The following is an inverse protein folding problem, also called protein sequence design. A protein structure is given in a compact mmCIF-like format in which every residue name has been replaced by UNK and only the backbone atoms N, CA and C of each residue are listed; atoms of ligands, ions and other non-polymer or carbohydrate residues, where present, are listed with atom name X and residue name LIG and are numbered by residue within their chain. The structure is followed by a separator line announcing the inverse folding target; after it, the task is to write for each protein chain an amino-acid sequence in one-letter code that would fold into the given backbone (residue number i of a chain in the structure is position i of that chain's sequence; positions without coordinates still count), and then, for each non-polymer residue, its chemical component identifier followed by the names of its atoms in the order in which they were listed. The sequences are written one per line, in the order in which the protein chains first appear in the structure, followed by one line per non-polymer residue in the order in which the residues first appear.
data_IF_376385844184
#
_entry.id   IF_376385844184
#
_cell.length_a   1.000
_cell.length_b   1.000
_cell.length_c   1.000
_cell.angle_alpha   90.00
_cell.angle_beta   90.00
_cell.angle_gamma   90.00
#
_symmetry.space_group_name_H-M   'P 1'
#
loop_
_entity.id
_entity.type
_entity.pdbx_description
1 polymer ?
#
# COMPACT_ATOMS: atom_id res chain seq x y z
N UNK A 1 33.42 30.11 -18.75
CA UNK A 1 33.94 28.65 -17.84
C UNK A 1 33.22 28.53 -16.48
N UNK A 2 32.13 27.56 -17.12
CA UNK A 2 31.74 26.50 -17.62
C UNK A 2 30.29 26.49 -17.80
N UNK A 3 29.52 26.89 -18.84
CA UNK A 3 28.06 26.37 -19.18
C UNK A 3 28.27 24.49 -19.20
N UNK A 4 27.91 23.98 -18.25
CA UNK A 4 27.68 22.41 -18.47
C UNK A 4 26.08 22.45 -18.29
N UNK A 5 26.13 22.04 -20.33
CA UNK A 5 25.48 21.32 -20.50
C UNK A 5 24.24 20.54 -19.32
N UNK A 6 23.17 21.22 -19.18
CA UNK A 6 22.26 20.24 -18.18
C UNK A 6 21.09 19.54 -19.66
N UNK A 7 22.26 18.42 -20.17
CA UNK A 7 21.39 17.32 -21.13
C UNK A 7 19.64 17.93 -21.05
N UNK A 8 19.32 17.40 -22.21
CA UNK A 8 17.65 18.03 -22.39
C UNK A 8 17.34 16.65 -21.77
N UNK A 9 16.99 16.28 -20.68
CA UNK A 9 16.72 14.95 -19.73
C UNK A 9 14.99 14.91 -20.34
N UNK A 10 14.45 13.77 -21.26
CA UNK A 10 13.10 13.77 -21.51
C UNK A 10 13.06 13.16 -20.25
N UNK A 11 11.50 13.29 -19.79
CA UNK A 11 10.90 12.81 -19.10
C UNK A 11 10.32 11.40 -18.82
N UNK A 12 10.93 10.40 -18.04
CA UNK A 12 11.23 8.86 -18.41
C UNK A 12 9.69 8.49 -18.20
N UNK A 13 9.10 8.03 -20.04
CA UNK A 13 8.02 7.29 -20.03
C UNK A 13 7.87 5.72 -19.38
N UNK A 14 6.59 6.41 -18.12
CA UNK A 14 6.16 4.98 -16.99
C UNK A 14 5.04 4.54 -17.10
N UNK A 15 4.80 3.53 -17.05
CA UNK A 15 3.78 3.15 -17.34
C UNK A 15 3.41 2.02 -15.82
N UNK A 16 2.44 1.97 -15.17
CA UNK A 16 1.92 0.76 -14.68
C UNK A 16 0.81 -0.23 -15.24
N UNK A 17 1.54 -1.08 -15.41
CA UNK A 17 0.15 -1.94 -15.40
C UNK A 17 -0.43 -3.33 -14.97
N UNK A 18 -1.60 -2.83 -14.48
CA UNK A 18 -2.03 -3.14 -13.05
C UNK A 18 -2.71 -4.61 -13.64
N UNK A 19 -3.06 -5.77 -13.35
CA UNK A 19 -4.04 -6.52 -13.16
C UNK A 19 -5.30 -5.98 -12.49
N UNK A 20 -6.53 -6.23 -12.95
CA UNK A 20 -7.82 -5.99 -12.63
C UNK A 20 -7.74 -4.36 -13.23
N UNK A 21 -7.99 -4.69 -14.58
CA UNK A 21 -9.23 -4.11 -15.15
C UNK A 21 -10.65 -4.61 -14.31
N UNK A 22 -11.20 -3.93 -13.77
CA UNK A 22 -12.82 -4.57 -12.58
C UNK A 22 -13.46 -5.39 -13.53
N UNK A 23 -14.42 -6.18 -12.60
CA UNK A 23 -15.06 -6.88 -13.15
C UNK A 23 -15.13 -6.57 -14.39
N UNK A 24 -16.05 -5.19 -14.47
CA UNK A 24 -16.15 -4.65 -15.94
C UNK A 24 -15.62 -4.78 -17.07
N UNK A 25 -13.91 -4.89 -16.71
CA UNK A 25 -13.09 -4.71 -17.87
C UNK A 25 -12.31 -3.54 -17.97
N UNK A 26 -12.23 -2.40 -16.88
CA UNK A 26 -12.36 -0.92 -17.67
C UNK A 26 -11.68 -0.94 -16.09
N UNK A 27 -12.77 -0.83 -14.73
CA UNK A 27 -11.88 0.37 -13.70
C UNK A 27 -10.96 -0.64 -12.68
N UNK A 28 -10.18 0.15 -12.02
CA UNK A 28 -9.16 -0.79 -11.18
C UNK A 28 -9.84 -1.29 -9.92
N UNK A 29 -9.56 -2.57 -10.63
CA UNK A 29 -9.36 -3.92 -8.86
C UNK A 29 -8.78 -4.15 -8.19
N UNK A 30 -9.07 -4.93 -7.26
CA UNK A 30 -8.58 -4.88 -6.28
C UNK A 30 -6.92 -5.71 -5.98
N UNK A 31 -6.35 -4.56 -6.23
CA UNK A 31 -4.41 -5.39 -6.14
C UNK A 31 -3.51 -4.54 -5.02
N UNK A 32 -3.87 -4.69 -4.21
CA UNK A 32 -2.95 -4.23 -2.67
C UNK A 32 -1.34 -3.18 -3.36
N UNK A 33 -0.97 -4.66 -4.15
CA UNK A 33 0.48 -4.69 -4.42
C UNK A 33 0.40 -3.76 -5.68
N UNK A 34 -0.29 -3.52 -6.75
CA UNK A 34 -0.60 -2.13 -7.73
C UNK A 34 -1.13 -1.31 -7.23
N UNK A 35 -1.73 -0.83 -5.95
CA UNK A 35 -1.66 0.37 -5.53
C UNK A 35 -0.80 1.14 -4.93
N UNK A 36 0.04 0.14 -4.18
CA UNK A 36 1.15 0.15 -3.70
C UNK A 36 2.01 1.32 -4.63
N UNK A 37 2.41 0.51 -5.68
CA UNK A 37 3.23 1.07 -6.23
C UNK A 37 2.61 2.10 -7.09
N UNK A 38 1.26 2.39 -7.59
CA UNK A 38 0.89 3.54 -7.86
C UNK A 38 0.98 4.83 -6.55
N UNK A 39 0.95 4.69 -5.17
CA UNK A 39 1.12 5.89 -4.24
C UNK A 39 2.74 5.86 -4.00
N UNK A 40 3.68 5.21 -4.41
CA UNK A 40 5.36 5.23 -4.63
C UNK A 40 5.23 6.48 -6.05
N UNK A 41 4.34 6.23 -7.30
CA UNK A 41 5.04 6.89 -8.56
C UNK A 41 4.02 8.32 -8.24
N UNK A 42 3.05 8.08 -7.81
CA UNK A 42 2.39 9.62 -6.85
C UNK A 42 3.16 10.36 -6.20
N UNK A 43 3.60 10.28 -5.07
CA UNK A 43 4.50 10.32 -3.99
C UNK A 43 5.81 11.06 -4.86
N UNK A 44 6.62 10.55 -5.51
CA UNK A 44 7.29 10.63 -6.49
C UNK A 44 7.64 11.68 -7.10
N UNK A 45 5.95 12.15 -7.47
CA UNK A 45 5.60 13.21 -8.54
C UNK A 45 5.85 13.56 -9.94
N UNK A 46 6.26 12.14 -10.37
CA UNK A 46 7.32 12.00 -11.54
C UNK A 46 5.20 11.68 -12.65
N UNK A 47 5.75 11.65 -13.58
CA UNK A 47 4.50 11.88 -14.97
C UNK A 47 4.12 10.28 -15.19
N UNK A 48 3.52 9.51 -15.19
CA UNK A 48 3.38 8.62 -15.81
C UNK A 48 2.01 7.64 -15.91
N UNK A 49 1.96 6.94 -16.97
CA UNK A 49 0.59 6.03 -16.99
C UNK A 49 -0.37 4.77 -16.01
N UNK A 50 -1.46 4.69 -16.28
CA UNK A 50 -1.55 3.58 -15.58
C UNK A 50 -2.61 2.89 -16.64
N UNK A 51 -2.36 1.81 -17.02
CA UNK A 51 -3.30 0.72 -17.63
C UNK A 51 -3.82 -0.17 -16.87
N UNK A 52 -4.67 -0.93 -17.29
CA UNK A 52 -5.50 -1.61 -16.11
C UNK A 52 -4.97 -2.71 -17.28
N UNK A 53 -5.33 -4.26 -17.37
CA UNK A 53 -4.90 -4.92 -17.75
C UNK A 53 -5.61 -6.26 -17.47
N UNK A 54 -6.30 -6.68 -18.76
CA UNK A 54 -7.02 -8.21 -18.85
C UNK A 54 -6.03 -9.32 -18.64
N UNK A 55 -5.51 -10.08 -17.60
CA UNK A 55 -4.83 -11.17 -17.67
C UNK A 55 -5.03 -12.42 -18.67
N UNK A 56 -6.38 -12.37 -19.40
CA UNK A 56 -7.12 -13.05 -19.95
C UNK A 56 -6.37 -12.71 -21.87
N UNK A 57 -5.95 -11.69 -21.53
CA UNK A 57 -6.37 -10.84 -23.03
C UNK A 57 -4.68 -10.02 -23.06
N UNK A 58 -3.71 -10.73 -22.87
CA UNK A 58 -2.58 -10.28 -22.34
C UNK A 58 -1.76 -9.15 -23.99
N UNK A 59 -1.37 -7.98 -23.61
CA UNK A 59 -1.10 -7.06 -24.47
C UNK A 59 0.35 -7.84 -25.15
N UNK A 60 0.75 -6.78 -25.66
CA UNK A 60 1.92 -7.41 -26.66
C UNK A 60 3.14 -7.32 -25.62
N UNK A 61 3.61 -6.24 -25.05
CA UNK A 61 4.40 -6.56 -23.94
C UNK A 61 4.29 -6.94 -23.38
N UNK A 62 3.20 -7.78 -22.94
CA UNK A 62 3.11 -8.83 -22.05
C UNK A 62 3.62 -10.24 -22.37
N UNK A 63 3.63 -10.30 -24.03
CA UNK A 63 3.78 -11.81 -24.57
C UNK A 63 4.49 -12.59 -23.78
N UNK A 64 5.79 -12.15 -23.85
CA UNK A 64 6.84 -13.31 -23.40
C UNK A 64 7.22 -13.01 -22.07
N UNK A 65 6.25 -13.10 -20.87
CA UNK A 65 6.20 -12.84 -19.11
C UNK A 65 6.12 -14.69 -19.34
N UNK A 66 6.90 -15.03 -18.33
CA UNK A 66 7.05 -16.40 -17.41
C UNK A 66 5.65 -16.16 -17.34
N UNK A 67 4.45 -17.82 -17.94
CA UNK A 67 3.90 -18.57 -16.57
C UNK A 67 3.91 -18.11 -15.31
N UNK A 68 2.68 -17.69 -15.15
CA UNK A 68 2.51 -17.18 -13.62
C UNK A 68 3.41 -16.03 -12.79
N UNK A 69 3.70 -15.20 -13.82
CA UNK A 69 4.39 -13.86 -13.66
C UNK A 69 2.91 -13.41 -12.76
N UNK A 70 2.91 -12.82 -12.15
CA UNK A 70 1.52 -11.49 -11.26
C UNK A 70 2.14 -10.60 -11.34
N UNK A 71 1.07 -9.59 -11.55
CA UNK A 71 0.84 -8.09 -11.44
C UNK A 71 1.37 -7.55 -10.05
N UNK A 72 1.96 -6.03 -9.96
CA UNK A 72 2.50 -5.35 -11.42
C UNK A 72 3.10 -5.28 -11.71
N UNK A 73 3.14 -4.95 -12.99
CA UNK A 73 4.30 -4.72 -14.23
C UNK A 73 4.67 -2.94 -14.31
N UNK A 74 5.78 -3.07 -14.37
CA UNK A 74 6.41 -1.54 -14.69
C UNK A 74 7.19 -1.58 -16.00
N UNK A 75 6.75 -0.40 -16.66
CA UNK A 75 7.37 -0.30 -18.24
C UNK A 75 7.91 0.83 -18.13
N UNK A 76 9.42 0.58 -17.83
CA UNK A 76 10.06 1.88 -17.99
C UNK A 76 11.33 2.32 -19.18
N UNK A 77 10.62 3.29 -19.74
CA UNK A 77 11.59 3.59 -20.88
C UNK A 77 11.40 2.25 -22.07
N UNK A 78 10.31 1.71 -22.05
CA UNK A 78 9.81 0.33 -23.06
C UNK A 78 10.83 -0.98 -21.72
N UNK A 79 11.54 -0.81 -21.27
CA UNK A 79 11.95 -1.83 -20.43
C UNK A 79 10.96 -2.80 -19.50
N UNK A 80 10.45 -3.95 -19.71
CA UNK A 80 9.53 -4.61 -19.17
C UNK A 80 10.29 -4.79 -17.72
N UNK A 81 9.62 -4.41 -16.30
CA UNK A 81 10.44 -5.21 -15.11
C UNK A 81 8.74 -5.48 -14.19
N UNK A 82 9.57 -6.93 -13.97
CA UNK A 82 8.59 -7.49 -12.77
C UNK A 82 8.80 -7.77 -11.59
N UNK A 83 8.27 -8.58 -10.53
CA UNK A 83 8.60 -8.37 -9.00
C UNK A 83 8.06 -6.93 -8.36
N UNK A 84 7.27 -6.86 -7.70
CA UNK A 84 6.89 -5.24 -7.19
C UNK A 84 8.08 -5.17 -6.43
N UNK A 85 8.75 -5.78 -5.69
CA UNK A 85 9.86 -5.68 -4.38
C UNK A 85 11.03 -4.59 -5.42
N UNK A 86 11.30 -5.41 -6.36
CA UNK A 86 12.60 -5.21 -7.21
C UNK A 86 12.41 -4.04 -7.98
N UNK A 87 10.95 -3.82 -8.50
CA UNK A 87 10.63 -2.09 -9.05
C UNK A 87 10.14 -0.99 -7.65
N UNK A 88 10.21 -1.63 -6.85
CA UNK A 88 10.09 -0.15 -5.87
C UNK A 88 11.39 -0.19 -5.41
N UNK A 89 12.37 -0.87 -5.13
CA UNK A 89 13.73 -0.93 -4.53
C UNK A 89 14.24 0.02 -6.03
N UNK A 90 14.05 -0.04 -7.38
CA UNK A 90 14.29 0.59 -8.54
C UNK A 90 14.06 1.65 -8.84
N UNK A 91 12.46 1.87 -8.46
CA UNK A 91 11.92 3.41 -8.57
C UNK A 91 12.73 4.23 -7.30
N UNK A 92 12.98 3.81 -6.26
CA UNK A 92 13.33 4.59 -4.93
C UNK A 92 14.95 5.29 -5.86
N UNK A 93 15.65 4.20 -6.05
CA UNK A 93 17.10 4.15 -6.74
C UNK A 93 16.96 4.98 -7.80
N UNK A 94 16.36 5.15 -9.02
CA UNK A 94 16.19 5.87 -10.31
C UNK A 94 15.71 7.13 -10.09
N UNK A 95 14.48 7.52 -9.16
CA UNK A 95 13.92 8.74 -9.10
C UNK A 95 14.10 8.76 -7.31
N UNK A 96 15.59 9.31 -7.44
CA UNK A 96 16.10 10.08 -6.49
C UNK A 96 16.13 11.56 -6.57
N UNK A 97 16.78 12.38 -5.16
CA UNK A 97 17.29 13.38 -5.23
C UNK A 97 18.06 13.96 -5.89
N UNK A 98 18.33 15.19 -6.08
CA UNK A 98 17.69 15.87 -5.73
C UNK A 98 16.42 16.23 -6.10
N UNK A 99 15.78 15.63 -7.33
CA UNK A 99 14.70 16.17 -8.21
C UNK A 99 13.33 15.06 -7.74
N UNK A 100 13.39 14.09 -7.22
CA UNK A 100 12.24 13.49 -6.62
C UNK A 100 12.73 13.43 -4.97
N UNK A 101 11.60 13.08 -4.19
CA UNK A 101 11.45 12.91 -2.78
C UNK A 101 12.52 11.43 -2.66
N UNK A 102 13.17 11.20 -1.21
CA UNK A 102 13.26 9.64 -0.80
C UNK A 102 12.16 9.74 -0.15
N UNK A 103 11.30 8.09 -0.62
CA UNK A 103 10.07 7.97 0.26
C UNK A 103 10.58 6.99 1.90
N UNK A 104 12.19 6.15 1.62
CA UNK A 104 12.17 5.03 2.27
C UNK A 104 12.41 5.65 3.93
N UNK A 105 11.44 5.11 4.78
CA UNK A 105 11.10 5.66 6.57
C UNK A 105 12.85 5.23 7.12
N UNK A 106 12.79 6.23 8.20
CA UNK A 106 14.17 6.43 8.63
C UNK A 106 13.88 5.17 9.89
N UNK A 107 12.73 4.69 10.37
CA UNK A 107 12.65 3.83 11.38
C UNK A 107 12.54 2.47 10.52
N UNK A 108 13.42 1.38 10.74
CA UNK A 108 13.09 0.10 10.28
C UNK A 108 11.45 -0.05 10.36
N UNK A 109 11.68 -0.12 11.80
CA UNK A 109 10.32 -0.55 12.45
C UNK A 109 8.93 -0.08 12.03
N UNK A 110 9.03 0.83 11.23
CA UNK A 110 7.88 1.27 10.17
C UNK A 110 7.26 0.33 9.19
N UNK A 111 8.07 -0.49 9.05
CA UNK A 111 7.72 -1.72 7.97
C UNK A 111 7.48 -2.82 9.04
N UNK A 112 8.16 -3.05 9.83
CA UNK A 112 7.93 -4.59 10.53
C UNK A 112 6.65 -4.35 10.92
N UNK A 113 5.86 -3.28 11.85
CA UNK A 113 5.16 -3.07 12.26
C UNK A 113 3.70 -3.47 11.25
N UNK A 114 2.74 -3.98 11.49
CA UNK A 114 1.76 -4.54 10.21
C UNK A 114 2.14 -5.42 9.24
N UNK A 115 3.44 -6.28 9.28
CA UNK A 115 4.11 -7.03 7.97
C UNK A 115 3.14 -8.03 8.23
N UNK A 116 2.81 -8.53 9.43
CA UNK A 116 1.51 -9.80 9.49
C UNK A 116 0.29 -9.49 9.44
N UNK A 117 -0.58 -8.53 9.46
CA UNK A 117 -1.73 -8.31 9.55
C UNK A 117 -2.24 -8.71 8.33
N UNK A 118 -2.17 -8.48 7.04
CA UNK A 118 -2.72 -9.31 6.06
C UNK A 118 -2.84 -10.37 6.00
N UNK A 119 -1.80 -10.99 6.44
CA UNK A 119 -1.22 -12.98 6.73
C UNK A 119 -2.75 -13.41 7.64
N UNK A 120 -2.64 -12.92 9.24
CA UNK A 120 -3.92 -13.03 9.90
C UNK A 120 -5.14 -12.82 9.29
N UNK A 121 -5.83 -11.65 8.73
CA UNK A 121 -6.61 -11.03 7.63
C UNK A 121 -7.10 -12.28 7.60
N UNK A 122 -5.79 -12.60 6.48
CA UNK A 122 -6.20 -13.91 5.12
C UNK A 122 -6.56 -14.83 5.94
N UNK A 123 -6.11 -15.59 7.27
CA UNK A 123 -6.78 -16.60 7.62
C UNK A 123 -7.95 -16.38 8.55
N UNK A 124 -8.17 -15.67 8.80
CA UNK A 124 -9.70 -15.04 9.30
C UNK A 124 -10.90 -15.04 8.48
N UNK A 125 -10.17 -14.15 7.14
CA UNK A 125 -11.53 -14.36 6.18
C UNK A 125 -11.89 -16.00 5.55
N UNK A 126 -10.59 -16.59 5.47
CA UNK A 126 -11.26 -17.78 4.64
C UNK A 126 -11.62 -18.82 5.75
N UNK A 127 -11.81 -18.52 7.42
CA UNK A 127 -12.39 -19.73 7.82
C UNK A 127 -13.64 -19.87 8.35
N UNK A 128 -14.24 -20.67 8.76
CA UNK A 128 -15.71 -21.15 9.25
C UNK A 128 -15.98 -20.21 9.84
N UNK A 129 -17.20 -18.78 10.50
CA UNK A 129 -17.43 -18.38 11.47
C UNK A 129 -17.67 -19.30 12.68
N UNK A 130 -17.74 -20.50 12.56
CA UNK A 130 -17.78 -21.46 13.74
C UNK A 130 -16.55 -21.12 14.72
N UNK A 131 -15.26 -21.40 13.75
CA UNK A 131 -14.17 -21.28 14.30
C UNK A 131 -13.50 -19.91 14.52
N UNK A 132 -13.82 -18.76 14.39
CA UNK A 132 -13.23 -17.73 13.99
C UNK A 132 -12.63 -17.16 15.01
N UNK A 133 -13.20 -17.17 16.23
CA UNK A 133 -12.09 -16.67 17.74
C UNK A 133 -10.97 -16.84 17.62
N UNK A 134 -10.04 -17.37 16.90
CA UNK A 134 -9.22 -17.40 17.53
C UNK A 134 -7.90 -16.72 16.49
N UNK A 135 -8.38 -16.70 15.20
CA UNK A 135 -8.30 -16.03 14.50
C UNK A 135 -8.35 -14.34 14.12
N UNK A 136 -9.77 -13.82 14.88
CA UNK A 136 -10.20 -12.42 15.30
C UNK A 136 -9.47 -11.80 16.35
N UNK A 137 -8.65 -13.00 17.36
CA UNK A 137 -7.77 -12.41 18.19
C UNK A 137 -6.43 -12.40 17.82
N UNK A 138 -5.98 -13.43 16.82
CA UNK A 138 -4.70 -12.78 16.34
C UNK A 138 -4.60 -11.94 15.35
N UNK A 139 -5.73 -11.37 14.49
CA UNK A 139 -5.93 -10.35 14.01
C UNK A 139 -5.84 -8.74 14.58
N UNK A 140 -6.78 -8.95 15.73
CA UNK A 140 -6.79 -8.00 17.19
C UNK A 140 -5.48 -7.89 17.46
N UNK A 141 -4.43 -8.68 17.57
CA UNK A 141 -3.37 -8.51 18.62
C UNK A 141 -2.42 -7.89 17.20
N UNK A 142 -2.78 -8.09 16.13
CA UNK A 142 -1.62 -7.60 14.95
C UNK A 142 -2.11 -5.60 14.62
N UNK A 143 -3.82 -5.34 15.32
CA UNK A 143 -3.72 -4.19 15.42
C UNK A 143 -3.65 -3.53 16.74
N UNK A 144 -3.35 -4.21 17.55
CA UNK A 144 -3.24 -3.60 19.17
C UNK A 144 -1.72 -3.63 18.76
N UNK A 145 -0.65 -4.65 17.99
CA UNK A 145 0.96 -3.78 17.59
C UNK A 145 0.68 -2.81 17.08
N UNK A 146 0.15 -2.38 16.27
CA UNK A 146 -0.08 -1.37 15.19
C UNK A 146 -0.29 -0.12 15.90
N UNK A 147 -1.40 -0.08 16.63
CA UNK A 147 -1.98 0.90 17.60
C UNK A 147 -0.98 1.36 18.64
N UNK A 148 -0.48 0.62 19.19
CA UNK A 148 0.49 1.02 19.87
C UNK A 148 2.26 1.59 19.42
N UNK A 149 2.38 1.37 18.49
CA UNK A 149 3.65 1.55 17.38
C UNK A 149 3.22 3.15 17.25
N UNK A 150 2.21 3.57 16.88
CA UNK A 150 1.27 4.65 16.11
C UNK A 150 1.02 5.50 17.70
N UNK A 151 0.88 5.02 18.45
CA UNK A 151 0.35 5.97 19.78
C UNK A 151 1.87 6.52 20.43
N UNK A 152 2.96 5.83 20.30
CA UNK A 152 4.29 5.91 21.40
C UNK A 152 4.97 6.84 20.10
N UNK A 153 5.85 7.59 20.40
CA UNK A 153 7.01 8.37 19.86
C UNK A 153 7.69 7.91 19.04
N UNK A 154 8.09 8.46 18.17
CA UNK A 154 9.42 8.25 17.30
C UNK A 154 10.65 8.92 17.55
N UNK A 155 11.70 8.67 17.64
CA UNK A 155 12.98 9.11 18.16
C UNK A 155 12.85 10.93 17.75
N UNK A 156 12.38 11.00 16.16
CA UNK A 156 12.30 12.70 15.84
C UNK A 156 11.24 13.18 16.62
N UNK A 157 10.37 12.73 17.38
CA UNK A 157 9.19 13.93 18.18
C UNK A 157 9.83 13.88 19.53
N UNK A 158 10.50 13.16 19.88
CA UNK A 158 11.26 13.56 21.12
C UNK A 158 12.14 14.38 21.19
N UNK A 159 11.78 15.74 22.13
CA UNK A 159 13.05 16.80 22.04
C UNK A 159 13.39 16.74 23.62
N UNK A 160 14.56 16.26 23.41
CA UNK A 160 15.52 16.03 24.72
C UNK A 160 15.72 17.20 25.72
N UNK A 161 15.45 18.33 24.86
CA UNK A 161 15.37 19.74 25.60
C UNK A 161 14.35 20.52 26.26
N UNK A 162 13.07 19.61 25.86
CA UNK A 162 11.81 19.89 26.29
C UNK A 162 11.14 19.86 28.17
N UNK A 163 10.55 20.08 28.49
CA UNK A 163 10.13 19.92 30.16
C UNK A 163 9.69 18.74 30.13
N UNK A 164 8.59 18.79 29.03
CA UNK A 164 7.33 18.10 28.66
C UNK A 164 7.31 16.90 28.42
N UNK A 165 7.32 16.06 28.46
CA UNK A 165 7.26 14.08 27.93
C UNK A 165 6.41 14.13 26.97
N UNK A 166 6.58 14.00 25.91
CA UNK A 166 5.40 13.90 24.70
C UNK A 166 5.72 12.23 25.54
N UNK A 167 4.54 11.81 25.68
CA UNK A 167 3.82 10.55 26.38
C UNK A 167 2.65 9.76 25.03
N UNK A 168 2.74 10.74 23.94
CA UNK A 168 1.37 9.73 22.95
C UNK A 168 1.95 10.80 21.59
N UNK A 169 1.92 10.12 20.88
CA UNK A 169 3.10 10.64 19.55
C UNK A 169 1.67 11.41 18.54
N UNK A 170 1.70 12.71 18.03
CA UNK A 170 1.26 13.27 17.35
C UNK A 170 1.04 12.98 15.97
N UNK A 171 2.02 12.34 15.18
CA UNK A 171 2.64 11.96 13.68
C UNK A 171 1.12 11.27 13.11
N UNK A 172 1.38 11.99 11.85
CA UNK A 172 -0.30 11.49 10.93
C UNK A 172 0.19 10.38 10.07
N UNK A 173 1.51 9.32 9.52
CA UNK A 173 1.79 8.42 9.11
C UNK A 173 2.71 7.79 10.25
N UNK A 174 3.02 6.41 9.66
CA UNK A 174 3.78 5.51 9.96
C UNK A 174 5.13 6.16 10.86
N UNK A 175 5.83 7.09 10.02
CA UNK A 175 7.29 7.46 10.17
C UNK A 175 7.16 8.53 11.27
N UNK A 176 6.17 9.60 10.63
CA UNK A 176 6.31 10.88 10.71
C UNK A 176 5.06 11.48 10.38
N UNK A 177 5.12 12.83 9.34
CA UNK A 177 4.00 13.87 9.25
C UNK A 177 3.74 13.48 7.19
N UNK A 178 5.09 12.73 7.09
CA UNK A 178 5.25 12.01 5.57
C UNK A 178 4.77 10.66 5.34
N UNK A 179 3.94 10.96 4.19
CA UNK A 179 3.72 9.36 3.63
C UNK A 179 5.15 8.51 3.15
N UNK A 180 5.53 7.39 3.40
CA UNK A 180 6.68 6.74 3.14
C UNK A 180 6.20 5.31 2.56
N UNK A 181 7.01 4.71 1.83
CA UNK A 181 7.21 3.23 1.21
C UNK A 181 6.51 2.56 2.51
N UNK A 182 6.76 2.40 3.68
CA UNK A 182 5.97 1.93 5.26
C UNK A 182 4.27 2.06 4.46
N UNK A 183 4.13 3.26 4.77
CA UNK A 183 3.03 3.40 3.98
C UNK A 183 1.92 3.15 3.05
N UNK A 184 2.79 3.10 1.95
CA UNK A 184 2.60 2.44 0.72
C UNK A 184 2.48 1.01 0.80
N UNK A 185 3.00 0.55 1.76
CA UNK A 185 2.71 -0.94 2.00
C UNK A 185 1.69 -1.21 2.59
N UNK A 186 1.62 -0.21 3.68
CA UNK A 186 0.37 -1.12 4.92
C UNK A 186 -1.16 -0.70 4.66
N UNK A 187 -1.11 0.56 4.04
CA UNK A 187 -2.45 1.15 3.97
C UNK A 187 -3.29 0.46 2.74
N UNK A 188 -2.94 -0.11 1.56
CA UNK A 188 -3.86 -0.56 0.52
C UNK A 188 -4.48 -2.15 1.32
N UNK A 189 -3.35 -2.98 2.02
CA UNK A 189 -3.93 -4.11 2.98
C UNK A 189 -4.89 -3.80 3.68
N UNK A 190 -4.61 -2.38 4.61
CA UNK A 190 -5.86 -2.24 5.74
C UNK A 190 -7.14 -1.94 4.89
N UNK A 191 -7.26 -0.85 4.08
CA UNK A 191 -8.51 -0.89 2.84
C UNK A 191 -9.13 -1.94 2.83
N UNK A 192 -8.08 -2.67 2.16
CA UNK A 192 -9.00 -4.27 1.82
C UNK A 192 -9.93 -5.26 3.16
N UNK A 193 -8.82 -4.89 4.44
CA UNK A 193 -9.15 -5.52 5.56
C UNK A 193 -10.45 -4.92 5.81
N UNK A 194 -10.51 -3.53 5.83
CA UNK A 194 -11.62 -2.50 6.26
C UNK A 194 -12.93 -2.98 5.61
N UNK A 195 -12.97 -2.91 4.10
CA UNK A 195 -13.92 -3.56 3.21
C UNK A 195 -14.32 -4.97 3.22
N UNK A 196 -13.41 -6.02 3.08
CA UNK A 196 -13.99 -7.29 3.16
C UNK A 196 -14.25 -7.88 4.55
N UNK A 197 -13.53 -7.59 5.55
CA UNK A 197 -13.99 -7.58 6.67
C UNK A 197 -15.24 -7.37 7.43
N UNK A 198 -15.48 -6.29 7.06
CA UNK A 198 -17.09 -5.51 7.70
C UNK A 198 -18.11 -6.43 6.63
N UNK A 199 -18.00 -6.54 5.39
CA UNK A 199 -18.89 -7.48 4.64
C UNK A 199 -18.93 -8.87 4.50
N UNK A 200 -17.72 -9.61 5.06
CA UNK A 200 -18.28 -11.02 5.60
C UNK A 200 -18.22 -11.36 6.49
N UNK A 201 -17.43 -10.96 7.71
CA UNK A 201 -17.44 -11.14 8.91
C UNK A 201 -18.29 -10.36 10.00
N UNK A 202 -18.64 -9.24 9.69
CA UNK A 202 -19.06 -8.23 10.41
C UNK A 202 -18.35 -7.49 11.37
N UNK A 203 -16.87 -7.70 10.92
CA UNK A 203 -15.89 -7.11 11.86
C UNK A 203 -15.42 -6.00 11.44
N UNK A 204 -15.37 -5.05 12.38
CA UNK A 204 -14.70 -3.54 12.48
C UNK A 204 -13.57 -3.47 13.28
N UNK A 205 -12.86 -2.57 12.91
CA UNK A 205 -11.86 -2.07 13.77
C UNK A 205 -12.30 -1.50 14.86
N UNK A 206 -12.19 -1.67 16.32
CA UNK A 206 -12.12 -1.46 17.02
C UNK A 206 -11.72 0.13 17.66
N UNK A 207 -13.18 0.69 17.89
CA UNK A 207 -12.83 1.81 17.95
C UNK A 207 -11.66 2.46 19.21
N UNK A 208 -11.08 1.30 20.08
CA UNK A 208 -10.21 1.60 21.28
C UNK A 208 -8.77 1.18 20.31
N UNK A 209 -8.61 1.46 19.45
CA UNK A 209 -7.07 1.60 18.85
C UNK A 209 -6.98 2.93 17.91
N UNK A 210 -7.04 3.92 18.73
CA UNK A 210 -6.98 5.52 18.81
C UNK A 210 -5.96 5.87 17.34
N UNK A 211 -4.73 5.07 17.87
CA UNK A 211 -3.93 5.39 16.93
C UNK A 211 -3.95 5.23 15.56
N UNK A 212 -4.19 4.09 15.09
CA UNK A 212 -4.86 3.37 13.92
C UNK A 212 -5.99 3.77 13.33
N UNK A 213 -7.35 4.11 13.96
CA UNK A 213 -7.75 5.39 13.52
C UNK A 213 -7.35 7.12 13.01
N UNK A 214 -6.93 7.34 13.97
CA UNK A 214 -5.94 8.44 13.49
C UNK A 214 -5.44 8.42 12.14
N UNK A 215 -4.20 7.35 12.46
CA UNK A 215 -3.72 6.61 10.90
C UNK A 215 -4.49 6.86 9.27
N UNK A 216 -6.05 6.01 9.98
CA UNK A 216 -6.74 6.07 8.84
C UNK A 216 -7.36 7.18 8.38
N UNK A 217 -7.82 8.38 9.47
CA UNK A 217 -8.22 9.74 8.72
C UNK A 217 -7.32 9.99 8.14
N UNK A 218 -6.38 10.30 8.41
CA UNK A 218 -5.03 11.09 7.71
C UNK A 218 -4.89 10.83 6.39
N UNK A 219 -4.89 9.07 6.46
CA UNK A 219 -4.56 8.75 4.86
C UNK A 219 -5.45 9.02 3.86
N UNK A 220 -7.22 8.68 4.50
CA UNK A 220 -8.20 9.33 3.59
C UNK A 220 -8.32 10.34 2.94
N UNK A 221 -8.09 11.57 4.23
CA UNK A 221 -7.55 12.91 3.88
C UNK A 221 -6.79 13.01 2.45
N UNK A 222 -5.77 11.98 2.20
CA UNK A 222 -4.85 12.10 1.28
C UNK A 222 -5.40 11.73 -0.05
N UNK A 223 -4.89 12.44 -1.15
CA UNK A 223 -5.25 12.20 -2.45
C UNK A 223 -4.12 11.02 -3.08
N UNK A 224 -3.06 10.78 -2.66
CA UNK A 224 -1.99 9.95 -3.05
C UNK A 224 -3.05 8.00 -2.42
N UNK A 225 -3.60 8.23 -1.34
CA UNK A 225 -4.24 7.13 -0.96
C UNK A 225 -5.55 7.33 -0.97
N UNK A 226 -6.36 8.06 -1.23
CA UNK A 226 -7.77 7.72 -1.43
C UNK A 226 -8.46 7.56 -2.85
N UNK A 227 -7.66 8.18 -4.20
CA UNK A 227 -8.02 7.88 -5.26
C UNK A 227 -7.18 7.00 -6.04
N UNK A 228 -6.12 6.42 -5.42
CA UNK A 228 -5.61 5.32 -5.42
C UNK A 228 -6.46 3.82 -5.15
N UNK A 229 -7.42 3.85 -4.37
CA UNK A 229 -8.45 2.75 -3.58
C UNK A 229 -8.94 2.53 -4.79
N UNK A 230 -9.47 1.25 -5.04
CA UNK A 230 -10.63 0.90 -5.88
C UNK A 230 -11.52 0.80 -5.06
N UNK A 231 -13.04 1.01 -6.29
CA UNK A 231 -14.48 0.87 -5.36
C UNK A 231 -14.55 -0.51 -4.80
N UNK A 232 -15.43 -0.11 -3.50
CA UNK A 232 -15.52 -1.04 -2.47
C UNK A 232 -15.73 -2.44 -2.99
N UNK A 233 -16.89 -2.24 -4.18
CA UNK A 233 -17.35 -3.07 -5.15
C UNK A 233 -16.47 -4.53 -5.60
N UNK A 234 -15.49 -3.94 -5.70
CA UNK A 234 -14.07 -4.42 -6.15
C UNK A 234 -12.96 -5.10 -5.53
N UNK A 235 -12.79 -4.87 -4.26
CA UNK A 235 -12.90 -5.41 -3.15
C UNK A 235 -13.76 -6.11 -2.69
N UNK A 236 -15.23 -6.26 -2.51
CA UNK A 236 -16.11 -6.94 -2.17
C UNK A 236 -15.82 -8.48 -2.90
N UNK A 237 -16.39 -8.29 -4.59
CA UNK A 237 -16.28 -9.32 -5.58
C UNK A 237 -15.05 -10.43 -5.32
N UNK A 238 -13.82 -9.50 -5.27
CA UNK A 238 -12.50 -10.30 -5.13
C UNK A 238 -12.71 -11.09 -4.06
N UNK A 239 -13.13 -10.84 -2.60
CA UNK A 239 -13.46 -11.80 -1.83
C UNK A 239 -14.55 -12.70 -1.71
N UNK A 240 -15.43 -12.52 -2.53
CA UNK A 240 -17.09 -13.29 -2.78
C UNK A 240 -16.38 -14.98 -2.51
N UNK A 241 -15.68 -15.17 -4.06
CA UNK A 241 -14.80 -16.78 -3.57
C UNK A 241 -14.28 -17.30 -2.91
N UNK A 242 -13.98 -16.95 -2.20
CA UNK A 242 -12.13 -17.05 -0.92
C UNK A 242 -13.86 -17.41 0.16
N UNK A 243 -14.66 -16.26 0.48
CA UNK A 243 -15.72 -16.48 1.32
C UNK A 243 -16.96 -17.84 1.12
N UNK A 244 -17.43 -17.87 -0.37
CA UNK A 244 -17.95 -18.79 -0.53
C UNK A 244 -18.03 -20.66 -0.16
N UNK A 245 -16.72 -20.81 -0.41
CA UNK A 245 -16.03 -22.01 0.39
C UNK A 245 -15.75 -22.04 1.87
N UNK A 246 -16.86 -20.98 2.73
CA UNK A 246 -16.92 -21.44 4.20
C UNK A 246 -17.91 -22.42 4.53
N UNK A 247 -19.36 -22.04 3.18
CA UNK A 247 -20.16 -22.99 3.51
C UNK A 247 -20.15 -24.77 3.20
#
# INVERSE_FOLDING_TARGET
LAYLYMGSFSPPSLQILSNSAGHDGENVGNCPFCQRLFMVLWLKGVKFTVTTVDMRKKPAELKDLAPGTNPPFLLYNGTLKTDFIKIEEFLEQTLAPPRYPHLSPVNKESFDVGADIFAKFSAFIKNNPANTTFQEKALLREFKRLDLYLNSPVPEEIDHNSRESITLSKRKFLDGNHLTLADCNLLPKLHVIKIAAKKYCDFDIPAQFTGVWRYLNNAYEREEFSQTCPANIEIEKAYLDVTNKRL
#
